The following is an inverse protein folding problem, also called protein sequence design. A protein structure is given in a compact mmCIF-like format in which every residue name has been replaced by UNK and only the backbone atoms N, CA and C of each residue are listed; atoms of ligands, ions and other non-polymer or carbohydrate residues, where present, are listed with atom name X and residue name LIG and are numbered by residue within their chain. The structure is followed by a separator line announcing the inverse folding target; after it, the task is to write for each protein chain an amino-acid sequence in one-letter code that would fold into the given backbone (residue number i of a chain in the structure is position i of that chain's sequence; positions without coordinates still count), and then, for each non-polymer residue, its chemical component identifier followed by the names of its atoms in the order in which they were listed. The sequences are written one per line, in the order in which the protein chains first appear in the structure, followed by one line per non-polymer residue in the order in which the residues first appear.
data_IF_882156602871
#
_entry.id   IF_882156602871
#
_cell.length_a   1.000
_cell.length_b   1.000
_cell.length_c   1.000
_cell.angle_alpha   90.00
_cell.angle_beta   90.00
_cell.angle_gamma   90.00
#
_symmetry.space_group_name_H-M   'P 1'
#
loop_
_entity.id
_entity.type
_entity.pdbx_description
1 polymer ?
#
# COMPACT_ATOMS: atom_id res chain seq x y z
N UNK A 1 0.62 30.29 -30.67
CA UNK A 1 -0.04 29.52 -29.65
C UNK A 1 0.62 28.16 -29.60
N UNK A 2 0.33 27.73 -30.31
CA UNK A 2 0.65 26.18 -31.15
C UNK A 2 2.60 26.19 -30.63
N UNK A 3 3.03 27.01 -32.04
CA UNK A 3 4.51 27.12 -32.06
C UNK A 3 5.40 27.25 -30.67
N UNK A 4 4.56 28.17 -29.90
CA UNK A 4 5.28 27.91 -28.33
C UNK A 4 5.28 26.83 -27.67
N UNK A 5 4.11 26.06 -27.59
CA UNK A 5 4.22 24.62 -26.84
C UNK A 5 5.08 23.86 -27.63
N UNK A 6 5.42 23.46 -28.88
CA UNK A 6 6.06 23.02 -29.50
C UNK A 6 7.81 23.42 -29.50
N UNK A 7 8.21 24.77 -29.22
CA UNK A 7 9.64 25.11 -28.81
C UNK A 7 9.41 25.16 -27.48
N UNK A 8 9.24 25.15 -26.15
CA UNK A 8 9.22 24.95 -24.97
C UNK A 8 9.20 22.81 -24.81
N UNK A 9 8.18 22.38 -25.56
CA UNK A 9 8.23 20.84 -25.70
C UNK A 9 10.24 20.25 -26.27
N UNK A 10 11.05 20.93 -27.27
CA UNK A 10 12.00 20.93 -27.96
C UNK A 10 13.19 21.52 -26.94
N UNK A 11 12.96 22.60 -25.97
CA UNK A 11 13.76 23.25 -25.71
C UNK A 11 13.83 21.95 -23.94
N UNK A 12 12.82 21.93 -24.02
CA UNK A 12 12.53 20.70 -22.45
C UNK A 12 13.05 19.31 -22.44
N UNK A 13 12.95 18.61 -23.88
CA UNK A 13 13.14 17.84 -23.86
C UNK A 13 13.84 17.13 -25.32
N UNK A 14 14.70 16.05 -24.77
CA UNK A 14 15.16 15.50 -26.30
C UNK A 14 14.24 14.04 -26.60
N UNK A 15 13.38 14.42 -27.68
CA UNK A 15 12.23 13.48 -28.07
C UNK A 15 13.05 12.26 -28.76
N UNK A 16 14.00 12.27 -29.37
CA UNK A 16 14.62 11.36 -30.08
C UNK A 16 15.44 10.35 -28.92
N UNK A 17 16.41 11.12 -28.51
CA UNK A 17 17.07 10.03 -27.27
C UNK A 17 15.63 9.47 -26.13
N UNK A 18 14.50 9.96 -25.92
CA UNK A 18 13.26 9.67 -25.10
C UNK A 18 13.17 8.43 -25.95
N UNK A 19 13.37 8.35 -27.06
CA UNK A 19 12.24 7.33 -27.84
C UNK A 19 13.39 6.05 -28.05
N UNK A 20 14.35 6.45 -28.34
CA UNK A 20 15.96 5.26 -27.84
C UNK A 20 15.92 4.92 -26.96
N UNK A 21 15.81 5.59 -25.63
CA UNK A 21 15.79 5.01 -24.15
C UNK A 21 14.55 4.22 -24.40
N UNK A 22 13.31 4.41 -24.47
CA UNK A 22 12.24 3.69 -24.10
C UNK A 22 12.08 2.59 -25.26
N UNK A 23 12.58 2.13 -26.64
CA UNK A 23 13.19 1.00 -27.38
C UNK A 23 14.15 0.10 -26.63
N UNK A 24 15.21 0.99 -26.33
CA UNK A 24 16.59 0.06 -25.33
C UNK A 24 15.88 -0.88 -24.34
N UNK A 25 15.17 0.00 -23.19
CA UNK A 25 14.06 -0.39 -22.28
C UNK A 25 13.40 -1.51 -22.53
N UNK A 26 12.35 -1.53 -23.59
CA UNK A 26 11.55 -2.55 -24.11
C UNK A 26 12.51 -3.48 -24.37
N UNK A 27 13.14 -3.40 -25.24
CA UNK A 27 14.05 -4.97 -25.93
C UNK A 27 14.65 -5.27 -24.56
N UNK A 28 15.36 -4.87 -23.69
CA UNK A 28 15.98 -5.42 -22.45
C UNK A 28 14.85 -6.08 -21.90
N UNK A 29 13.94 -5.63 -21.37
CA UNK A 29 12.61 -6.43 -20.52
C UNK A 29 11.76 -7.15 -21.57
N UNK A 30 11.73 -7.69 -22.83
CA UNK A 30 11.27 -8.74 -23.47
C UNK A 30 12.36 -9.87 -23.64
N UNK A 31 13.77 -9.76 -23.26
CA UNK A 31 14.68 -10.66 -23.09
C UNK A 31 14.67 -11.07 -22.02
N UNK A 32 14.59 -10.37 -20.68
CA UNK A 32 14.67 -10.68 -19.56
C UNK A 32 13.30 -11.54 -19.09
N UNK A 33 12.29 -10.43 -19.73
CA UNK A 33 10.51 -11.41 -19.44
C UNK A 33 10.45 -13.16 -20.23
N UNK A 34 11.43 -13.11 -20.95
CA UNK A 34 11.42 -14.54 -21.98
C UNK A 34 12.22 -15.29 -21.26
N UNK A 35 13.22 -15.39 -20.12
CA UNK A 35 13.87 -16.33 -19.83
C UNK A 35 12.91 -16.25 -18.69
N UNK A 36 12.41 -15.03 -17.69
CA UNK A 36 11.82 -15.28 -16.05
C UNK A 36 10.30 -16.28 -16.74
N UNK A 37 9.70 -16.54 -17.47
CA UNK A 37 8.59 -17.46 -17.78
C UNK A 37 8.94 -18.74 -17.80
N UNK A 38 10.35 -19.23 -18.15
CA UNK A 38 10.85 -20.76 -18.22
C UNK A 38 10.82 -21.31 -16.99
N UNK A 39 10.04 -22.58 -17.06
CA UNK A 39 10.52 -23.65 -15.61
C UNK A 39 9.12 -22.89 -14.64
N UNK A 40 9.70 -22.71 -13.63
CA UNK A 40 8.64 -22.32 -12.55
C UNK A 40 8.79 -21.02 -12.21
N UNK A 41 8.07 -19.91 -12.55
CA UNK A 41 7.57 -18.81 -12.21
C UNK A 41 7.79 -17.68 -10.92
N UNK A 42 8.48 -17.05 -10.63
CA UNK A 42 8.36 -16.86 -8.99
C UNK A 42 7.71 -15.27 -9.83
N UNK A 43 6.47 -15.11 -8.31
CA UNK A 43 5.73 -14.27 -8.74
C UNK A 43 6.37 -12.86 -7.72
N UNK A 44 6.46 -11.39 -8.02
CA UNK A 44 6.56 -10.63 -7.53
C UNK A 44 5.77 -9.31 -6.63
N UNK A 45 4.45 -10.33 -6.51
CA UNK A 45 3.47 -9.81 -5.89
C UNK A 45 3.84 -9.81 -4.39
N UNK A 46 3.74 -8.62 -3.80
CA UNK A 46 4.02 -8.07 -2.39
C UNK A 46 2.89 -8.69 -1.57
N UNK A 47 3.14 -10.13 -1.29
CA UNK A 47 2.42 -10.53 0.05
C UNK A 47 2.41 -9.76 1.55
N UNK A 48 1.35 -9.04 2.02
CA UNK A 48 1.29 -8.77 3.22
C UNK A 48 1.15 -9.97 4.52
N UNK A 49 2.24 -10.14 5.38
CA UNK A 49 2.06 -11.49 6.18
C UNK A 49 1.56 -10.88 7.45
N UNK A 50 0.40 -11.26 7.66
CA UNK A 50 -0.13 -11.40 9.09
C UNK A 50 -0.23 -12.54 9.94
N UNK A 51 0.02 -12.60 11.39
CA UNK A 51 0.52 -13.53 11.87
C UNK A 51 -1.13 -13.49 12.32
N UNK A 52 -1.77 -14.36 12.29
CA UNK A 52 -3.20 -15.22 12.73
C UNK A 52 -3.42 -15.71 13.75
N UNK A 53 -2.14 -16.34 14.70
CA UNK A 53 -1.79 -16.32 16.00
C UNK A 53 -2.37 -15.20 16.85
N UNK A 54 -1.62 -13.87 16.65
CA UNK A 54 -1.87 -12.64 16.88
C UNK A 54 -3.03 -11.50 16.99
N UNK A 55 -4.04 -12.04 15.56
CA UNK A 55 -4.92 -11.59 15.89
C UNK A 55 -6.12 -11.29 16.61
N UNK A 56 -7.05 -10.74 16.65
CA UNK A 56 -8.60 -11.32 17.23
C UNK A 56 -8.16 -11.48 18.37
N UNK A 57 -9.37 -12.24 19.71
CA UNK A 57 -9.29 -13.07 20.36
C UNK A 57 -8.01 -14.13 20.67
N UNK A 58 -7.66 -14.39 21.53
CA UNK A 58 -6.59 -15.29 21.65
C UNK A 58 -5.82 -15.50 23.21
N UNK A 59 -6.13 -16.77 23.34
CA UNK A 59 -5.79 -17.07 24.76
C UNK A 59 -4.53 -16.49 25.39
N UNK A 60 -3.45 -16.23 24.61
CA UNK A 60 -1.99 -15.92 24.66
C UNK A 60 -2.11 -14.39 24.35
N UNK A 61 -3.01 -13.52 23.96
CA UNK A 61 -3.33 -12.70 22.94
C UNK A 61 -2.81 -11.11 24.05
N UNK A 62 -2.93 -10.18 23.61
CA UNK A 62 -2.92 -8.67 23.88
C UNK A 62 -4.10 -8.59 25.35
N UNK A 63 -4.29 -9.22 26.42
CA UNK A 63 -4.42 -8.49 27.76
C UNK A 63 -5.97 -9.59 28.04
N UNK A 64 -6.21 -8.75 29.22
CA UNK A 64 -8.11 -9.69 29.57
C UNK A 64 -8.72 -9.34 28.31
N UNK A 65 -9.50 -10.76 27.83
CA UNK A 65 -10.55 -10.54 26.98
C UNK A 65 -11.67 -9.47 26.70
N UNK A 66 -12.03 -8.17 27.49
CA UNK A 66 -12.64 -7.22 27.75
C UNK A 66 -12.16 -6.40 26.95
N UNK A 67 -10.58 -5.78 27.08
CA UNK A 67 -9.79 -4.39 26.20
C UNK A 67 -9.35 -5.36 24.76
N UNK A 68 -9.85 -6.31 24.57
CA UNK A 68 -9.73 -6.61 22.95
C UNK A 68 -10.91 -5.83 21.93
N UNK A 69 -12.09 -6.12 22.78
CA UNK A 69 -13.59 -5.57 22.22
C UNK A 69 -13.19 -4.45 22.16
N UNK A 70 -13.26 -3.21 23.37
CA UNK A 70 -12.58 -1.86 23.39
C UNK A 70 -12.29 -1.42 22.17
N UNK A 71 -10.82 -1.81 21.79
CA UNK A 71 -9.52 -1.54 21.49
C UNK A 71 -10.43 -1.50 19.86
N UNK A 72 -10.57 -2.49 19.32
CA UNK A 72 -11.19 -3.13 18.13
C UNK A 72 -12.21 -2.06 17.44
N UNK A 73 -13.26 -2.07 18.17
CA UNK A 73 -14.34 -0.92 18.19
C UNK A 73 -14.11 0.44 17.57
N UNK A 74 -14.49 0.49 16.83
CA UNK A 74 -15.07 2.22 15.77
C UNK A 74 -16.20 2.45 15.59
N UNK A 75 -16.85 3.98 15.91
CA UNK A 75 -16.79 5.00 17.10
C UNK A 75 -16.45 4.23 18.62
N UNK A 76 -15.76 4.44 19.15
CA UNK A 76 -15.92 4.00 21.01
C UNK A 76 -17.14 4.84 21.37
N UNK A 77 -18.18 3.94 21.13
CA UNK A 77 -19.42 4.61 21.74
C UNK A 77 -19.76 4.54 23.02
N UNK A 78 -18.98 3.49 24.25
CA UNK A 78 -18.79 3.92 25.21
C UNK A 78 -18.29 5.09 26.20
N UNK A 79 -17.60 5.48 25.24
CA UNK A 79 -16.87 6.88 25.61
C UNK A 79 -17.84 8.15 25.45
N UNK A 80 -18.52 8.20 24.42
CA UNK A 80 -19.71 9.21 24.16
C UNK A 80 -20.75 9.22 25.40
N UNK A 81 -21.17 7.71 25.15
CA UNK A 81 -22.19 7.55 25.82
C UNK A 81 -21.98 7.78 27.87
N UNK A 82 -20.81 7.48 28.00
CA UNK A 82 -20.51 7.74 29.53
C UNK A 82 -20.34 9.37 29.98
N UNK A 83 -19.70 9.84 28.76
CA UNK A 83 -19.80 11.43 28.72
C UNK A 83 -21.01 12.47 28.63
N UNK A 84 -21.97 11.84 28.05
CA UNK A 84 -22.93 11.90 27.65
C UNK A 84 -24.51 11.98 28.88
N UNK A 85 -24.05 10.56 30.09
CA UNK A 85 -24.43 10.97 31.12
C UNK A 85 -23.91 10.97 32.03
N UNK A 86 -22.59 11.61 32.11
CA UNK A 86 -22.56 12.64 33.08
C UNK A 86 -21.51 11.49 34.31
N UNK A 87 -21.28 10.36 33.97
CA UNK A 87 -20.70 9.14 34.78
C UNK A 87 -19.11 9.04 34.57
N UNK A 88 -18.58 10.00 35.22
CA UNK A 88 -16.95 9.85 35.20
C UNK A 88 -16.06 8.72 35.88
N UNK A 89 -15.59 7.78 34.72
CA UNK A 89 -15.36 6.81 35.35
C UNK A 89 -13.85 7.38 35.95
N UNK A 90 -13.52 7.09 36.92
CA UNK A 90 -12.62 7.33 38.01
C UNK A 90 -11.44 6.51 37.68
N UNK A 91 -10.45 6.96 37.49
CA UNK A 91 -8.59 6.08 37.31
C UNK A 91 -8.43 4.67 37.76
#
# INVERSE_FOLDING_TARGET
MLAYFTEEVHAHWDLEKIRQDVLTSQRRRRLVYSALIEGTPRNWDWEPYVDPSTQYVRNQGKGILHNVELISRWPRVLQQAANEHGLTVQT
#
